data_IF_890516626087
#
_entry.id   IF_890516626087
#
_cell.length_a   1.000
_cell.length_b   1.000
_cell.length_c   1.000
_cell.angle_alpha   90.00
_cell.angle_beta   90.00
_cell.angle_gamma   90.00
#
_symmetry.space_group_name_H-M   'P 1'
#
loop_
_entity.id
_entity.type
_entity.pdbx_description
1 polymer ?
#
# COMPACT_ATOMS: atom_id res chain seq x y z
N UNK A 1 70.84 56.00 -19.53
CA UNK A 1 70.99 55.02 -18.39
C UNK A 1 69.28 54.27 -18.33
N UNK A 2 69.46 53.15 -17.89
CA UNK A 2 68.19 51.83 -17.81
C UNK A 2 66.53 52.77 -17.72
N UNK A 3 66.06 52.05 -18.61
CA UNK A 3 65.57 50.80 -18.59
C UNK A 3 64.46 50.24 -17.82
N UNK A 4 63.06 50.52 -18.43
CA UNK A 4 62.45 48.84 -18.70
C UNK A 4 62.21 47.82 -17.57
N UNK A 5 60.92 47.27 -17.17
CA UNK A 5 59.82 48.07 -17.75
C UNK A 5 58.48 47.55 -16.96
N UNK A 6 57.38 47.20 -16.85
CA UNK A 6 56.38 46.96 -17.83
C UNK A 6 54.80 46.51 -17.81
N UNK A 7 53.88 46.80 -18.53
CA UNK A 7 53.14 46.95 -18.80
C UNK A 7 51.77 45.08 -18.46
N UNK A 8 51.25 44.99 -18.40
CA UNK A 8 50.04 45.57 -19.49
C UNK A 8 48.59 45.68 -19.22
N UNK A 9 47.46 46.05 -20.02
CA UNK A 9 46.13 46.03 -20.75
C UNK A 9 45.03 46.03 -19.48
N UNK A 10 44.03 45.67 -19.57
CA UNK A 10 42.18 46.85 -20.53
C UNK A 10 41.51 45.72 -19.49
N UNK A 11 40.31 46.10 -20.20
CA UNK A 11 39.18 47.09 -21.34
C UNK A 11 38.28 47.61 -20.64
N UNK A 12 37.86 49.44 -21.31
CA UNK A 12 36.83 49.84 -20.51
C UNK A 12 35.96 50.48 -21.80
N UNK A 13 34.34 49.52 -21.73
CA UNK A 13 33.13 49.92 -21.79
C UNK A 13 32.04 48.97 -21.84
N UNK A 14 31.38 49.70 -21.10
CA UNK A 14 30.11 48.78 -20.37
C UNK A 14 28.82 50.05 -21.01
N UNK A 15 27.60 49.37 -21.77
CA UNK A 15 26.89 49.90 -22.53
C UNK A 15 25.58 50.17 -22.01
N UNK A 16 24.81 50.92 -22.73
CA UNK A 16 23.60 51.33 -22.84
C UNK A 16 22.60 50.80 -21.89
N UNK A 17 21.87 51.76 -21.43
CA UNK A 17 20.47 51.40 -20.07
C UNK A 17 19.53 51.04 -21.09
N UNK A 18 19.36 49.93 -21.29
CA UNK A 18 17.93 49.42 -21.54
C UNK A 18 16.54 49.11 -20.52
N UNK A 19 15.47 49.69 -20.34
CA UNK A 19 14.89 49.17 -19.47
C UNK A 19 14.08 48.28 -19.15
N UNK A 20 14.14 47.90 -18.01
CA UNK A 20 13.28 46.47 -17.82
C UNK A 20 11.65 46.30 -16.51
N UNK A 21 10.48 46.62 -17.10
CA UNK A 21 9.27 47.09 -16.67
C UNK A 21 9.05 45.58 -15.26
N UNK A 22 9.35 46.07 -14.58
CA UNK A 22 8.82 45.04 -13.17
C UNK A 22 7.78 45.50 -12.35
N UNK A 23 6.50 44.46 -13.14
CA UNK A 23 5.55 44.85 -12.37
C UNK A 23 5.41 44.23 -10.72
N UNK A 24 4.98 44.99 -10.10
CA UNK A 24 4.84 44.97 -8.41
C UNK A 24 3.99 44.13 -8.22
N UNK A 25 3.98 43.08 -7.54
CA UNK A 25 3.19 41.69 -6.98
C UNK A 25 2.07 42.51 -5.91
N UNK A 26 0.72 42.76 -5.63
CA UNK A 26 0.00 43.11 -4.72
C UNK A 26 0.79 42.53 -3.58
N UNK A 27 0.43 42.90 -2.32
CA UNK A 27 0.80 43.25 -0.87
C UNK A 27 -0.76 42.70 -0.43
N UNK A 28 -0.72 41.25 0.09
CA UNK A 28 -2.21 40.71 0.65
C UNK A 28 -1.56 41.37 2.38
N UNK A 29 -2.23 41.98 2.55
CA UNK A 29 -2.48 43.01 3.99
C UNK A 29 -3.26 42.00 4.66
N UNK A 30 -2.72 40.50 5.17
CA UNK A 30 -3.18 39.86 5.90
C UNK A 30 -3.85 40.49 7.68
N UNK A 31 -5.13 40.52 7.23
CA UNK A 31 -6.14 41.47 8.54
C UNK A 31 -6.42 39.64 9.65
N UNK A 32 -5.88 39.85 10.54
CA UNK A 32 -6.11 38.62 11.45
C UNK A 32 -7.13 38.10 12.09
N UNK A 33 -7.86 39.73 12.52
CA UNK A 33 -9.52 39.44 12.61
C UNK A 33 -10.23 39.02 11.82
N UNK A 34 -10.08 38.40 10.72
CA UNK A 34 -10.88 37.82 9.56
C UNK A 34 -10.85 37.02 9.72
N UNK A 35 -9.49 36.53 10.20
CA UNK A 35 -8.98 34.99 10.07
C UNK A 35 -10.10 34.22 11.36
N UNK A 36 -9.75 35.03 12.41
CA UNK A 36 -10.11 34.49 13.74
C UNK A 36 -11.72 34.52 13.37
N UNK A 37 -12.22 35.68 12.71
CA UNK A 37 -13.71 35.56 12.27
C UNK A 37 -14.40 34.58 11.73
N UNK A 38 -13.43 34.46 11.00
CA UNK A 38 -14.00 33.19 10.05
C UNK A 38 -13.80 31.98 10.90
N UNK A 39 -12.80 31.48 11.67
CA UNK A 39 -12.81 30.01 12.69
C UNK A 39 -13.96 30.34 13.67
N UNK A 40 -14.46 31.42 14.27
CA UNK A 40 -15.13 31.86 14.79
C UNK A 40 -16.52 31.38 14.51
N UNK A 41 -16.92 31.59 13.13
CA UNK A 41 -18.14 31.52 12.59
C UNK A 41 -18.22 29.75 12.12
N UNK A 42 -17.43 29.33 11.17
CA UNK A 42 -16.90 27.95 11.00
C UNK A 42 -17.45 27.12 12.37
N UNK A 43 -16.73 27.70 13.38
CA UNK A 43 -16.86 26.37 14.70
C UNK A 43 -18.06 26.40 15.31
N UNK A 44 -18.49 27.87 15.39
CA UNK A 44 -20.17 28.25 15.69
C UNK A 44 -21.20 27.33 14.91
N UNK A 45 -20.93 27.19 13.75
CA UNK A 45 -21.80 26.47 12.54
C UNK A 45 -21.26 24.75 12.55
N UNK A 46 -20.56 24.70 12.61
CA UNK A 46 -20.42 22.88 13.15
C UNK A 46 -20.95 22.21 14.52
N UNK A 47 -20.48 23.26 15.33
CA UNK A 47 -21.16 22.83 16.96
C UNK A 47 -22.40 22.87 16.75
N UNK A 48 -23.38 23.87 15.97
CA UNK A 48 -24.85 23.77 15.85
C UNK A 48 -25.05 22.64 15.16
N UNK A 49 -24.60 22.64 13.71
CA UNK A 49 -24.58 21.07 12.98
C UNK A 49 -24.93 19.95 14.07
N UNK A 50 -23.48 20.03 14.79
CA UNK A 50 -23.73 18.67 15.57
C UNK A 50 -24.95 18.39 16.89
N UNK A 51 -24.65 19.43 17.61
CA UNK A 51 -26.11 19.59 19.03
C UNK A 51 -27.31 19.20 17.73
N UNK A 52 -27.49 19.43 16.50
CA UNK A 52 -28.68 19.18 15.82
C UNK A 52 -28.90 17.93 15.02
N UNK A 53 -27.51 17.07 15.08
CA UNK A 53 -28.06 15.99 14.73
C UNK A 53 -27.53 14.96 15.98
N UNK A 54 -27.18 15.20 16.89
CA UNK A 54 -27.33 14.47 18.75
C UNK A 54 -29.08 14.31 18.91
N UNK A 55 -29.78 15.40 18.28
CA UNK A 55 -30.98 15.81 18.62
C UNK A 55 -32.14 15.51 17.89
N UNK A 56 -31.62 15.44 16.84
CA UNK A 56 -32.65 14.02 15.52
C UNK A 56 -32.09 13.31 15.48
N UNK A 57 -31.11 12.28 15.54
CA UNK A 57 -31.18 10.78 15.61
C UNK A 57 -30.46 10.38 16.69
N UNK A 58 -30.91 10.80 17.98
CA UNK A 58 -30.62 10.42 19.28
C UNK A 58 -29.00 9.12 19.48
N UNK A 59 -28.02 9.60 18.97
CA UNK A 59 -26.79 9.31 18.99
C UNK A 59 -26.61 9.26 20.37
N UNK A 60 -26.81 8.59 21.37
CA UNK A 60 -26.30 8.61 22.88
C UNK A 60 -24.71 8.15 22.53
N UNK A 61 -23.83 8.40 23.40
CA UNK A 61 -22.63 7.89 23.12
C UNK A 61 -22.00 6.53 23.71
N UNK A 62 -22.89 6.22 24.47
CA UNK A 62 -22.58 4.84 25.62
C UNK A 62 -23.00 3.52 25.63
N UNK A 63 -23.55 2.54 24.59
CA UNK A 63 -24.09 1.77 24.13
C UNK A 63 -23.50 0.49 23.77
N UNK A 64 -22.64 -0.10 23.84
CA UNK A 64 -22.56 -1.28 23.66
C UNK A 64 -23.76 -2.12 23.60
N UNK A 65 -23.87 -3.20 22.61
CA UNK A 65 -25.11 -4.24 22.45
C UNK A 65 -24.49 -5.37 22.45
N UNK A 66 -24.53 -6.46 23.00
CA UNK A 66 -24.57 -7.72 23.53
C UNK A 66 -25.46 -8.40 23.85
N UNK A 67 -26.46 -8.99 22.68
CA UNK A 67 -27.18 -10.41 23.16
C UNK A 67 -27.26 -10.91 21.57
N UNK A 68 -27.34 -12.34 21.73
CA UNK A 68 -27.68 -13.28 22.56
C UNK A 68 -26.98 -14.53 22.15
N UNK A 69 -27.21 -15.75 23.25
CA UNK A 69 -26.66 -17.50 22.91
C UNK A 69 -27.27 -18.52 23.84
N UNK A 70 -27.61 -18.84 22.77
CA UNK A 70 -28.50 -20.74 23.72
C UNK A 70 -28.35 -21.15 21.97
N UNK A 71 -28.41 -22.53 21.94
CA UNK A 71 -28.36 -24.10 22.64
C UNK A 71 -28.52 -24.70 21.27
N UNK A 72 -27.69 -26.32 21.83
CA UNK A 72 -27.01 -26.80 22.54
C UNK A 72 -26.12 -27.81 22.33
N UNK A 73 -26.13 -28.98 22.84
CA UNK A 73 -25.05 -29.98 21.97
C UNK A 73 -25.13 -31.55 21.89
N UNK A 74 -25.09 -32.43 21.03
CA UNK A 74 -24.44 -34.06 20.94
C UNK A 74 -23.21 -34.48 20.03
N UNK A 75 -22.64 -35.19 20.16
CA UNK A 75 -22.23 -36.34 21.34
C UNK A 75 -21.48 -37.70 20.52
N UNK A 76 -20.49 -38.31 21.10
CA UNK A 76 -20.39 -39.61 21.10
C UNK A 76 -19.79 -39.95 19.60
N UNK A 77 -18.09 -40.85 20.13
CA UNK A 77 -17.93 -41.97 19.44
C UNK A 77 -17.06 -42.00 17.92
N UNK A 78 -15.76 -42.38 17.27
CA UNK A 78 -15.37 -43.22 18.03
C UNK A 78 -14.69 -44.30 17.18
N UNK A 79 -14.31 -45.43 16.35
CA UNK A 79 -13.45 -46.22 16.28
C UNK A 79 -12.46 -46.35 14.99
N UNK A 80 -11.07 -46.59 15.79
CA UNK A 80 -10.12 -47.48 14.32
C UNK A 80 -10.37 -48.50 14.30
N UNK A 81 -9.97 -49.47 13.18
CA UNK A 81 -8.49 -50.17 13.86
C UNK A 81 -7.38 -50.65 12.63
N UNK A 82 -6.11 -50.90 13.13
CA UNK A 82 -5.41 -51.72 12.63
C UNK A 82 -4.84 -51.92 10.90
N UNK A 83 -4.11 -51.27 10.45
CA UNK A 83 -2.84 -52.58 10.32
C UNK A 83 -2.68 -53.46 9.46
N UNK A 84 -2.41 -53.53 8.41
CA UNK A 84 -1.66 -54.88 7.75
C UNK A 84 -0.91 -55.28 6.93
N UNK A 85 0.17 -55.36 6.63
CA UNK A 85 1.22 -55.74 5.14
C UNK A 85 1.37 -56.38 5.81
N UNK A 86 1.65 -57.53 4.52
CA UNK A 86 2.75 -57.88 4.04
C UNK A 86 3.64 -58.31 2.27
N UNK A 87 4.51 -57.33 1.99
CA UNK A 87 5.49 -57.67 1.40
C UNK A 87 5.31 -58.25 0.33
N UNK A 88 5.92 -58.00 -0.96
CA UNK A 88 6.52 -58.35 -2.28
C UNK A 88 5.88 -59.26 -3.17
N UNK A 89 6.02 -59.29 -4.51
CA UNK A 89 7.07 -59.17 -5.50
C UNK A 89 6.96 -58.86 -6.87
N UNK A 90 8.03 -58.54 -8.06
CA UNK A 90 8.09 -57.96 -9.06
C UNK A 90 7.56 -59.26 -9.86
N UNK A 91 7.20 -58.52 -11.31
CA UNK A 91 8.24 -58.51 -12.58
C UNK A 91 7.81 -57.60 -13.62
N UNK A 92 8.89 -56.36 -13.87
CA UNK A 92 9.21 -56.33 -15.22
C UNK A 92 8.27 -55.96 -16.60
N UNK A 93 7.93 -54.62 -17.24
CA UNK A 93 7.94 -53.89 -17.93
C UNK A 93 6.37 -54.36 -18.89
N UNK A 94 5.67 -53.75 -19.27
CA UNK A 94 5.11 -53.22 -20.45
C UNK A 94 5.20 -51.45 -20.09
N UNK A 95 5.69 -51.03 -21.87
CA UNK A 95 5.61 -49.40 -21.92
C UNK A 95 4.59 -48.73 -22.02
N UNK A 96 3.14 -47.75 -21.42
CA UNK A 96 3.02 -47.04 -21.80
C UNK A 96 2.90 -45.76 -21.07
N UNK A 97 2.86 -44.64 -21.30
CA UNK A 97 3.20 -42.98 -21.04
C UNK A 97 1.75 -43.18 -21.04
N UNK A 98 1.35 -42.39 -19.50
CA UNK A 98 0.51 -41.76 -19.26
C UNK A 98 -0.01 -40.41 -19.33
N UNK A 99 -1.22 -39.56 -20.52
CA UNK A 99 -0.88 -38.25 -20.67
C UNK A 99 -1.03 -37.58 -18.95
N UNK A 100 0.16 -36.94 -19.14
CA UNK A 100 0.16 -36.40 -17.96
C UNK A 100 -0.44 -35.18 -17.93
N UNK A 101 -1.83 -34.84 -17.43
CA UNK A 101 -2.60 -33.84 -17.48
C UNK A 101 -2.15 -32.89 -16.47
N UNK A 102 -2.21 -31.93 -17.43
CA UNK A 102 -1.03 -30.65 -16.68
C UNK A 102 -2.22 -29.75 -15.55
N UNK A 103 -2.50 -30.43 -14.60
CA UNK A 103 -2.99 -29.74 -13.41
C UNK A 103 -2.59 -28.75 -13.39
N UNK A 104 -3.56 -27.23 -13.00
CA UNK A 104 -2.72 -25.67 -12.66
C UNK A 104 -1.81 -25.98 -12.06
N UNK A 105 -1.22 -24.77 -12.28
CA UNK A 105 0.10 -24.92 -11.55
C UNK A 105 -0.96 -23.75 -10.17
N UNK A 106 -0.49 -24.75 -8.69
CA UNK A 106 -0.79 -24.01 -7.35
C UNK A 106 -0.36 -23.03 -7.06
N UNK A 107 -1.31 -22.25 -6.37
CA UNK A 107 -0.82 -20.52 -6.50
C UNK A 107 0.15 -20.80 -5.17
N UNK A 108 1.62 -20.58 -5.34
CA UNK A 108 2.63 -20.81 -4.43
C UNK A 108 2.63 -19.42 -4.07
N UNK A 109 2.42 -18.98 -2.95
CA UNK A 109 2.67 -18.01 -1.39
C UNK A 109 4.00 -18.12 -0.71
N UNK A 110 4.79 -17.40 -0.53
CA UNK A 110 5.02 -16.01 -1.46
C UNK A 110 5.42 -16.39 -3.04
N UNK A 111 5.18 -15.20 -3.70
CA UNK A 111 5.35 -15.34 -5.15
C UNK A 111 6.51 -15.57 -5.64
N UNK A 112 7.43 -16.84 -6.27
CA UNK A 112 9.06 -17.01 -6.26
C UNK A 112 9.18 -16.41 -7.21
N UNK A 113 10.76 -15.70 -7.24
CA UNK A 113 11.80 -14.75 -7.62
C UNK A 113 11.41 -15.62 -9.63
N UNK A 114 11.93 -14.89 -10.44
CA UNK A 114 11.41 -15.18 -11.57
C UNK A 114 12.82 -14.31 -12.39
N UNK A 115 13.24 -14.44 -13.74
CA UNK A 115 13.29 -13.51 -14.90
C UNK A 115 12.63 -12.13 -14.64
N UNK A 116 13.29 -10.93 -14.48
CA UNK A 116 12.13 -9.59 -14.73
C UNK A 116 11.98 -9.29 -15.95
N UNK A 117 10.31 -9.46 -15.91
CA UNK A 117 9.53 -8.50 -16.67
C UNK A 117 9.97 -7.24 -17.06
N UNK A 118 9.85 -6.29 -17.87
CA UNK A 118 10.03 -5.05 -18.71
C UNK A 118 8.99 -4.47 -17.93
N UNK A 119 9.18 -3.25 -17.74
CA UNK A 119 8.53 -1.93 -16.63
C UNK A 119 6.88 -1.81 -17.58
N UNK A 120 6.49 -2.17 -18.57
CA UNK A 120 5.30 -2.06 -19.35
C UNK A 120 4.14 -3.36 -18.92
N UNK A 121 5.10 -4.58 -18.16
CA UNK A 121 4.30 -5.21 -17.26
C UNK A 121 3.12 -4.29 -15.99
N UNK A 122 3.82 -2.90 -15.63
CA UNK A 122 2.73 -2.13 -14.93
C UNK A 122 1.40 -1.72 -15.85
N UNK A 123 1.44 -1.54 -17.25
CA UNK A 123 0.44 -1.15 -18.06
C UNK A 123 -0.95 -1.99 -17.76
N UNK A 124 -0.60 -3.27 -17.38
CA UNK A 124 -1.46 -4.08 -17.21
C UNK A 124 -2.02 -3.93 -15.60
N UNK A 125 -1.19 -3.31 -14.79
CA UNK A 125 -1.61 -3.46 -13.08
C UNK A 125 -2.02 -2.15 -12.32
N UNK A 126 -2.95 -2.06 -11.69
CA UNK A 126 -3.39 -1.27 -10.71
C UNK A 126 -2.80 -1.48 -9.32
N UNK A 127 -2.63 -0.51 -8.70
CA UNK A 127 -1.65 -0.46 -6.99
C UNK A 127 -2.37 0.35 -6.57
N UNK A 128 -2.93 -0.43 -5.55
CA UNK A 128 -3.80 0.30 -4.26
C UNK A 128 -3.24 0.43 -3.07
N UNK A 129 -2.91 1.50 -2.50
CA UNK A 129 -2.83 1.61 -1.49
C UNK A 129 -2.47 3.43 -0.31
N UNK A 130 -1.50 3.30 0.06
CA UNK A 130 -1.68 4.30 0.72
C UNK A 130 -0.23 5.44 0.66
N UNK A 131 0.71 6.18 1.27
CA UNK A 131 1.90 7.57 0.55
C UNK A 131 2.89 6.11 0.40
N UNK A 132 2.83 4.98 0.95
CA UNK A 132 4.19 4.42 0.29
C UNK A 132 3.76 3.98 -1.18
N UNK A 133 2.80 3.67 -1.34
CA UNK A 133 1.91 2.92 -2.67
C UNK A 133 2.14 4.59 -3.76
N UNK A 134 1.41 5.86 -2.88
CA UNK A 134 1.53 6.73 -3.75
C UNK A 134 3.49 7.37 -4.22
N UNK A 135 4.05 6.79 -3.88
CA UNK A 135 5.80 6.88 -4.12
C UNK A 135 6.24 6.31 -5.56
N UNK A 136 5.52 5.29 -5.80
CA UNK A 136 5.89 4.35 -6.85
C UNK A 136 5.49 5.50 -8.13
N UNK A 137 4.73 6.32 -8.07
CA UNK A 137 4.38 7.22 -9.08
C UNK A 137 4.92 8.80 -8.60
N UNK A 138 4.99 8.69 -7.79
CA UNK A 138 5.88 10.45 -7.30
C UNK A 138 7.45 9.86 -7.96
N UNK A 139 8.37 9.10 -7.31
CA UNK A 139 9.19 8.86 -8.47
C UNK A 139 9.44 7.94 -9.35
N UNK A 140 8.12 8.31 -10.26
CA UNK A 140 7.91 7.96 -11.95
C UNK A 140 8.51 6.46 -12.26
N UNK A 141 7.52 5.64 -11.48
CA UNK A 141 8.36 3.87 -11.63
C UNK A 141 7.01 3.58 -12.47
N UNK A 142 5.91 3.86 -12.17
CA UNK A 142 4.61 3.49 -12.28
C UNK A 142 3.41 4.61 -12.66
N UNK A 143 3.31 4.92 -14.25
CA UNK A 143 1.95 5.71 -14.30
C UNK A 143 1.19 6.22 -13.03
N UNK A 144 1.03 7.60 -13.45
CA UNK A 144 0.02 8.04 -12.18
C UNK A 144 -1.38 7.20 -12.19
N UNK A 145 -1.16 6.99 -13.41
CA UNK A 145 -2.93 6.71 -13.75
C UNK A 145 -3.18 5.28 -13.47
N UNK A 146 -2.36 4.68 -13.33
CA UNK A 146 -2.24 3.39 -12.41
C UNK A 146 -1.91 3.04 -10.85
N UNK A 147 -1.53 4.05 -10.72
CA UNK A 147 -1.57 4.21 -8.92
C UNK A 147 -2.83 5.02 -8.17
N UNK A 148 -3.79 3.87 -7.76
CA UNK A 148 -5.26 3.93 -6.94
C UNK A 148 -5.08 4.62 -5.61
N UNK A 149 -3.86 5.22 -5.25
CA UNK A 149 -3.43 5.47 -3.63
C UNK A 149 -3.24 6.96 -3.14
N UNK A 150 -3.94 6.89 -2.08
CA UNK A 150 -3.78 8.58 -0.95
C UNK A 150 -2.87 8.21 -0.21
N UNK A 151 -2.70 9.46 0.43
CA UNK A 151 -1.60 9.31 1.28
C UNK A 151 -2.56 9.26 2.43
N UNK A 152 -1.75 8.39 3.13
CA UNK A 152 -2.43 8.45 4.57
C UNK A 152 -3.89 7.22 4.45
N UNK A 153 -3.86 6.58 2.93
CA UNK A 153 -5.27 5.73 3.39
C UNK A 153 -4.71 4.48 4.23
N UNK A 154 -5.73 4.53 5.29
CA UNK A 154 -6.36 3.16 5.88
C UNK A 154 -7.49 2.38 5.07
N UNK A 155 -7.35 1.35 5.86
CA UNK A 155 -8.29 -0.25 4.98
C UNK A 155 -9.79 0.09 5.28
N UNK A 156 -9.88 0.72 6.56
CA UNK A 156 -11.19 1.11 6.37
C UNK A 156 -11.58 2.09 5.55
N UNK A 157 -11.00 2.92 5.02
CA UNK A 157 -11.88 3.54 4.13
C UNK A 157 -11.80 3.44 2.91
N UNK A 158 -11.00 2.50 2.49
CA UNK A 158 -10.70 2.23 0.20
C UNK A 158 -11.58 1.66 0.08
N UNK A 159 -12.84 1.75 0.10
CA UNK A 159 -14.18 1.29 -0.27
C UNK A 159 -14.78 2.39 -1.22
N UNK A 160 -14.64 3.88 -0.25
CA UNK A 160 -15.74 4.56 -0.26
C UNK A 160 -14.19 6.01 -0.68
N UNK A 161 -12.83 5.87 -0.60
CA UNK A 161 -12.13 6.94 -1.03
C UNK A 161 -11.59 7.06 -2.66
N UNK A 162 -11.64 8.53 -2.81
CA UNK A 162 -11.78 8.62 -4.41
C UNK A 162 -10.20 9.34 -4.75
N UNK A 163 -9.69 8.56 -6.07
CA UNK A 163 -8.45 8.99 -6.49
C UNK A 163 -8.12 9.76 -7.81
N UNK A 164 -7.56 10.15 -8.69
CA UNK A 164 -7.04 10.77 -9.43
C UNK A 164 -6.66 9.13 -10.47
N UNK A 165 -7.66 8.82 -11.46
CA UNK A 165 -7.57 8.03 -12.86
C UNK A 165 -7.39 7.97 -13.96
N UNK A 166 -7.25 7.65 -15.21
CA UNK A 166 -7.50 8.04 -16.07
C UNK A 166 -8.81 8.69 -16.85
N UNK A 167 -9.60 7.84 -16.31
CA UNK A 167 -11.23 8.56 -15.93
C UNK A 167 -12.12 9.54 -15.35
N UNK A 168 -10.77 10.12 -14.44
CA UNK A 168 -10.95 11.38 -13.79
C UNK A 168 -10.99 10.82 -12.02
N UNK A 169 -11.53 12.03 -11.15
CA UNK A 169 -11.33 11.54 -9.56
C UNK A 169 -12.92 10.47 -9.13
N UNK A 170 -12.39 10.22 -8.84
CA UNK A 170 -13.46 8.17 -8.61
C UNK A 170 -13.23 7.66 -8.17
N UNK A 171 -14.00 6.85 -7.41
CA UNK A 171 -14.00 5.97 -5.90
C UNK A 171 -13.17 4.86 -6.46
N UNK A 172 -12.26 4.34 -5.86
CA UNK A 172 -11.41 3.44 -5.76
C UNK A 172 -11.73 2.04 -7.02
N UNK A 173 -13.01 1.39 -6.44
CA UNK A 173 -13.83 0.33 -6.81
C UNK A 173 -14.11 0.93 -8.66
N UNK A 174 -14.59 1.91 -8.68
CA UNK A 174 -15.13 2.13 -10.12
C UNK A 174 -14.26 2.39 -10.67
N UNK A 175 -13.03 2.76 -10.46
CA UNK A 175 -12.04 3.09 -11.27
C UNK A 175 -11.52 1.46 -11.61
N UNK A 176 -11.17 0.48 -10.82
CA UNK A 176 -11.01 -0.93 -10.97
C UNK A 176 -11.81 -1.49 -12.28
N UNK A 177 -13.51 -1.50 -11.82
CA UNK A 177 -14.54 -1.57 -13.08
C UNK A 177 -14.40 -1.00 -14.04
N UNK A 178 -13.59 0.35 -14.23
CA UNK A 178 -13.43 0.85 -15.94
C UNK A 178 -12.30 0.44 -15.96
N UNK A 179 -11.21 0.15 -15.85
CA UNK A 179 -9.99 -0.47 -16.00
C UNK A 179 -9.93 -1.61 -16.53
N UNK A 180 -10.73 -2.49 -15.56
CA UNK A 180 -10.82 -4.35 -15.88
C UNK A 180 -9.09 -4.91 -16.06
N UNK A 181 -8.15 -4.53 -15.05
CA UNK A 181 -6.56 -4.62 -15.14
C UNK A 181 -6.38 -5.81 -14.95
N UNK A 182 -5.59 -6.53 -15.40
CA UNK A 182 -5.06 -8.15 -15.29
C UNK A 182 -5.18 -8.07 -13.50
N UNK A 183 -3.94 -7.34 -12.98
CA UNK A 183 -3.37 -7.54 -11.78
C UNK A 183 -4.23 -6.10 -10.73
N UNK A 184 -4.39 -6.40 -9.93
CA UNK A 184 -4.51 -5.19 -9.04
C UNK A 184 -3.75 -5.70 -7.47
N UNK A 185 -2.59 -4.91 -7.55
CA UNK A 185 -1.47 -5.40 -6.02
C UNK A 185 -2.32 -4.11 -5.13
N UNK A 186 -2.68 -4.35 -3.93
CA UNK A 186 -3.28 -3.93 -2.83
C UNK A 186 -1.97 -3.92 -1.79
N UNK A 187 -1.81 -2.92 -1.32
CA UNK A 187 -0.54 -2.36 -0.16
C UNK A 187 -1.30 -1.43 0.86
N UNK A 188 -2.26 -1.82 1.99
CA UNK A 188 -2.85 -1.04 3.37
C UNK A 188 -3.00 -2.00 4.43
N UNK A 189 -2.47 -1.21 5.56
CA UNK A 189 -2.15 -1.47 6.75
C UNK A 189 -1.02 -0.89 7.79
N UNK A 190 -0.45 -0.35 6.99
CA UNK A 190 0.45 0.71 7.90
C UNK A 190 -0.12 2.02 8.24
N UNK A 191 -0.73 2.67 7.81
CA UNK A 191 -2.22 3.31 8.48
C UNK A 191 -3.20 2.71 8.90
N UNK A 192 -3.03 2.21 10.13
CA UNK A 192 -3.93 1.64 11.31
C UNK A 192 -3.03 0.37 12.32
N UNK A 193 -2.18 0.35 11.82
CA UNK A 193 -1.30 -1.21 12.37
C UNK A 193 -0.61 -1.48 14.02
N UNK A 194 -0.94 0.20 14.55
CA UNK A 194 -0.75 0.32 15.95
C UNK A 194 -1.70 0.99 16.68
N UNK A 195 -3.10 0.51 16.03
CA UNK A 195 -4.07 0.44 16.69
C UNK A 195 -5.54 -0.09 16.56
N UNK A 196 -5.67 -0.42 15.12
CA UNK A 196 -6.74 -1.64 14.58
C UNK A 196 -6.08 -2.98 15.06
N UNK A 197 -7.42 -3.81 15.62
CA UNK A 197 -6.96 -5.14 15.53
C UNK A 197 -6.88 -5.84 14.20
N UNK A 198 -5.97 -6.67 14.20
CA UNK A 198 -5.71 -7.64 12.57
C UNK A 198 -7.20 -8.34 12.10
N UNK A 199 -8.02 -8.63 13.07
CA UNK A 199 -9.32 -8.65 12.81
C UNK A 199 -10.34 -7.89 11.99
N UNK A 200 -10.10 -6.49 12.65
CA UNK A 200 -11.16 -5.52 11.97
C UNK A 200 -10.08 -5.12 10.48
N UNK A 201 -8.94 -5.49 10.83
CA UNK A 201 -8.23 -4.51 9.39
C UNK A 201 -8.28 -5.63 7.89
N UNK A 202 -8.56 -7.24 8.57
CA UNK A 202 -8.50 -8.35 7.75
C UNK A 202 -10.00 -8.46 6.91
N UNK A 203 -10.89 -8.35 7.75
CA UNK A 203 -12.26 -8.04 7.55
C UNK A 203 -12.69 -6.99 6.56
N UNK A 204 -12.01 -5.78 6.75
CA UNK A 204 -11.85 -4.57 5.48
C UNK A 204 -11.18 -4.93 4.44
N UNK A 205 -9.98 -5.56 4.80
CA UNK A 205 -9.22 -6.06 3.58
C UNK A 205 -9.83 -7.14 2.74
N UNK A 206 -10.74 -8.27 3.17
CA UNK A 206 -11.53 -9.13 2.44
C UNK A 206 -12.52 -8.59 1.80
N UNK A 207 -13.31 -7.74 2.04
CA UNK A 207 -14.73 -6.65 2.20
C UNK A 207 -13.80 -5.93 0.05
N UNK A 208 -13.05 -5.41 0.64
CA UNK A 208 -12.52 -4.80 -0.74
C UNK A 208 -11.88 -5.50 -1.63
N UNK A 209 -11.34 -6.79 -1.38
CA UNK A 209 -10.60 -7.54 -2.41
C UNK A 209 -12.47 -8.76 -2.87
N UNK A 210 -12.92 -8.91 -2.15
CA UNK A 210 -14.38 -9.47 -2.91
C UNK A 210 -15.16 -8.21 -3.64
N UNK A 211 -15.30 -7.11 -3.20
CA UNK A 211 -15.82 -6.38 -4.04
C UNK A 211 -15.09 -5.98 -5.48
N UNK A 212 -13.28 -6.34 -5.61
CA UNK A 212 -12.66 -5.93 -6.66
C UNK A 212 -13.49 -6.95 -7.43
N UNK A 213 -13.68 -8.18 -7.17
CA UNK A 213 -13.86 -9.73 -7.57
C UNK A 213 -14.99 -9.40 -8.18
N UNK A 214 -15.98 -9.18 -7.90
CA UNK A 214 -17.34 -8.42 -7.89
C UNK A 214 -17.06 -8.12 -9.49
N UNK A 215 -16.59 -6.56 -9.20
CA UNK A 215 -16.87 -5.49 -10.11
C UNK A 215 -15.89 -5.89 -11.58
N UNK A 216 -14.62 -6.83 -11.14
CA UNK A 216 -13.50 -7.02 -11.90
C UNK A 216 -13.38 -8.82 -11.83
N UNK A 217 -13.59 -9.65 -12.15
CA UNK A 217 -13.95 -10.78 -11.93
C UNK A 217 -12.89 -11.81 -12.89
N UNK A 218 -12.01 -10.98 -14.09
CA UNK A 218 -11.07 -11.94 -14.86
C UNK A 218 -9.64 -11.16 -14.04
N UNK A 219 -9.72 -10.36 -12.97
CA UNK A 219 -8.69 -9.41 -11.94
C UNK A 219 -8.13 -10.43 -11.03
N UNK A 220 -6.57 -10.41 -10.80
CA UNK A 220 -6.17 -11.63 -10.25
C UNK A 220 -5.77 -10.43 -8.97
N UNK A 221 -5.80 -10.97 -7.63
CA UNK A 221 -5.46 -9.95 -6.46
C UNK A 221 -4.07 -10.79 -6.23
N UNK A 222 -2.93 -9.71 -5.91
CA UNK A 222 -1.89 -9.50 -4.84
C UNK A 222 -1.98 -8.96 -4.31
N UNK A 223 -1.95 -9.19 -3.03
CA UNK A 223 -1.64 -8.99 -1.36
C UNK A 223 -0.30 -8.49 -1.13
N UNK A 224 0.31 -6.96 -1.03
CA UNK A 224 1.43 -6.92 -0.88
C UNK A 224 1.41 -7.09 0.72
N UNK A 225 2.55 -7.63 1.58
CA UNK A 225 2.76 -7.74 2.68
C UNK A 225 3.42 -5.64 3.25
N UNK A 226 2.99 -5.51 4.27
CA UNK A 226 3.35 -4.19 4.62
C UNK A 226 5.00 -3.77 4.89
N UNK A 227 5.50 -2.71 4.66
CA UNK A 227 6.91 -3.36 4.65
C UNK A 227 7.76 -2.90 6.05
N UNK A 228 8.98 -3.33 6.48
CA UNK A 228 9.45 -3.09 7.95
C UNK A 228 9.25 -1.21 8.00
N UNK A 229 9.10 -1.34 9.49
CA UNK A 229 10.13 0.39 10.08
C UNK A 229 11.38 0.36 10.54
N UNK A 230 12.29 1.29 10.39
CA UNK A 230 13.59 1.53 10.73
C UNK A 230 13.28 1.55 12.65
N UNK A 231 14.71 0.90 13.01
CA UNK A 231 14.76 0.90 14.44
C UNK A 231 14.45 2.50 14.99
N UNK A 232 14.48 3.72 14.52
CA UNK A 232 14.15 4.77 14.89
C UNK A 232 12.70 5.05 15.26
N UNK A 233 11.90 4.39 13.88
CA UNK A 233 10.51 4.61 13.41
C UNK A 233 9.72 3.63 14.95
N UNK A 234 10.22 2.54 15.01
CA UNK A 234 9.32 1.53 16.29
C UNK A 234 9.97 2.15 17.71
N UNK A 235 11.14 2.53 18.12
CA UNK A 235 11.05 3.29 19.46
C UNK A 235 10.66 4.70 19.61
N UNK A 236 9.90 5.45 18.78
CA UNK A 236 9.27 6.55 18.50
C UNK A 236 8.48 7.14 19.99
N UNK A 237 8.95 8.28 20.93
CA UNK A 237 8.04 8.12 21.72
C UNK A 237 6.59 9.30 21.18
N UNK A 238 6.20 9.42 20.03
CA UNK A 238 5.34 9.41 19.76
C UNK A 238 4.38 8.64 18.04
N UNK A 239 3.40 8.05 18.84
CA UNK A 239 2.67 6.85 17.75
C UNK A 239 3.77 5.87 17.17
N UNK A 240 4.53 5.07 17.92
CA UNK A 240 5.66 4.51 17.28
C UNK A 240 4.56 3.17 16.64
N UNK A 241 5.38 2.63 15.88
CA UNK A 241 4.87 1.14 15.24
C UNK A 241 5.82 0.50 15.23
N UNK A 242 5.25 -0.92 15.46
CA UNK A 242 6.34 -2.23 16.04
C UNK A 242 6.22 -2.98 15.01
N UNK A 243 7.82 -3.41 14.52
CA UNK A 243 7.47 -4.70 13.32
C UNK A 243 6.99 -5.75 13.77
N UNK A 244 6.88 -6.04 15.15
CA UNK A 244 6.38 -7.57 15.54
C UNK A 244 4.86 -7.10 15.01
N UNK A 245 4.07 -5.96 15.06
CA UNK A 245 2.87 -6.05 14.44
C UNK A 245 2.47 -6.16 13.21
N UNK A 246 3.60 -5.53 12.58
CA UNK A 246 3.25 -5.47 11.16
C UNK A 246 3.67 -7.34 10.47
N UNK A 247 4.55 -7.71 10.87
CA UNK A 247 4.88 -8.95 10.84
C UNK A 247 3.64 -10.60 11.06
N UNK A 248 3.19 -9.81 12.45
CA UNK A 248 1.86 -10.52 12.91
C UNK A 248 0.56 -10.26 11.99
N UNK A 249 0.46 -9.30 11.25
CA UNK A 249 0.01 -8.67 10.38
C UNK A 249 -0.08 -9.43 9.22
N UNK A 250 1.22 -9.49 8.10
CA UNK A 250 1.53 -9.96 7.18
C UNK A 250 1.57 -11.51 7.69
N UNK A 251 1.61 -11.99 8.02
CA UNK A 251 1.49 -13.51 8.66
C UNK A 251 -0.24 -13.67 8.54
N UNK A 252 -0.95 -12.85 8.76
CA UNK A 252 -2.18 -12.88 8.46
C UNK A 252 -3.14 -12.73 6.98
N UNK A 253 -2.46 -11.82 6.66
CA UNK A 253 -2.24 -11.48 4.88
C UNK A 253 -1.75 -12.50 4.09
N UNK A 254 -1.01 -13.74 4.81
CA UNK A 254 -0.75 -14.62 3.98
C UNK A 254 -1.86 -15.76 4.01
N UNK A 255 -1.79 -15.65 5.00
CA UNK A 255 -3.13 -16.67 5.16
C UNK A 255 -4.69 -16.55 4.61
N UNK A 256 -4.47 -15.38 4.60
CA UNK A 256 -6.01 -14.53 3.50
C UNK A 256 -5.41 -14.91 1.78
N UNK A 257 -4.61 -14.75 1.90
CA UNK A 257 -4.19 -14.85 0.07
C UNK A 257 -4.42 -16.14 -0.11
N UNK A 258 -3.42 -17.18 0.65
CA UNK A 258 -3.60 -18.91 0.76
C UNK A 258 -5.13 -19.36 0.64
N UNK A 259 -6.16 -18.81 1.53
CA UNK A 259 -7.68 -18.64 1.79
C UNK A 259 -8.61 -18.51 0.46
N UNK A 260 -8.24 -17.43 0.08
CA UNK A 260 -8.99 -16.96 -1.06
C UNK A 260 -8.17 -17.17 -2.71
N UNK A 261 -7.37 -17.98 -2.33
CA UNK A 261 -6.36 -18.44 -3.69
C UNK A 261 -5.60 -17.03 -4.15
N UNK A 262 -5.23 -15.70 -3.74
CA UNK A 262 -4.82 -14.47 -4.34
C UNK A 262 -3.44 -14.63 -4.17
N UNK A 263 -2.41 -14.23 -5.01
CA UNK A 263 -1.76 -14.21 -4.68
C UNK A 263 -1.09 -12.91 -3.61
N UNK A 264 0.18 -13.57 -2.81
CA UNK A 264 1.30 -12.81 -2.08
C UNK A 264 2.05 -12.42 -2.51
N UNK A 265 2.91 -11.46 -2.07
CA UNK A 265 4.02 -10.62 -2.17
C UNK A 265 4.85 -10.37 -1.21
N UNK A 266 5.84 -10.65 -0.37
CA UNK A 266 6.73 -10.02 0.52
C UNK A 266 8.07 -9.62 0.67
N UNK A 267 6.98 -8.04 0.25
CA UNK A 267 8.10 -6.85 0.18
C UNK A 267 8.74 -6.54 1.39
N UNK A 268 8.15 -7.73 2.42
CA UNK A 268 8.84 -7.00 3.80
C UNK A 268 9.88 -7.59 3.87
N UNK A 269 10.19 -8.98 3.75
CA UNK A 269 11.38 -9.74 3.66
C UNK A 269 12.50 -8.99 3.78
N UNK A 270 12.00 -8.75 1.92
CA UNK A 270 13.26 -7.86 0.98
C UNK A 270 13.87 -6.76 1.39
N UNK A 271 12.76 -5.72 2.19
CA UNK A 271 13.41 -4.53 2.75
C UNK A 271 13.79 -4.19 3.79
N UNK A 272 13.88 -5.75 4.57
CA UNK A 272 14.84 -5.88 5.47
C UNK A 272 16.22 -5.96 5.92
N UNK A 273 16.83 -5.06 7.17
CA UNK A 273 18.23 -5.15 7.04
C UNK A 273 18.56 -6.80 8.24
N UNK A 274 19.78 -6.89 8.37
CA UNK A 274 19.91 -8.33 9.54
C UNK A 274 19.42 -7.82 10.79
N UNK A 275 18.82 -6.97 11.23
CA UNK A 275 18.62 -6.74 12.64
C UNK A 275 16.83 -6.61 12.11
N UNK A 276 16.30 -7.41 11.40
CA UNK A 276 14.93 -7.54 10.90
C UNK A 276 14.18 -6.19 10.28
N UNK A 277 14.70 -5.06 10.20
CA UNK A 277 13.99 -3.78 10.29
C UNK A 277 14.21 -3.27 9.33
N UNK A 278 13.73 -2.00 8.84
CA UNK A 278 13.77 -1.12 7.52
C UNK A 278 15.34 -0.41 7.61
N UNK A 279 16.14 -0.46 7.14
CA UNK A 279 17.99 0.46 7.64
C UNK A 279 17.36 1.66 7.42
N UNK A 280 18.43 2.35 8.30
CA UNK A 280 17.75 3.85 8.23
C UNK A 280 18.45 4.67 6.70
N UNK A 281 19.69 4.24 6.25
CA UNK A 281 19.76 4.66 5.16
C UNK A 281 18.76 4.75 3.56
N UNK A 282 17.87 3.29 3.71
CA UNK A 282 16.43 3.04 2.45
C UNK A 282 15.63 3.78 3.35
N UNK A 283 15.40 4.68 4.39
CA UNK A 283 14.09 5.35 4.94
C UNK A 283 14.71 7.01 3.90
N UNK A 284 13.37 7.43 4.24
CA UNK A 284 12.91 8.91 4.46
C UNK A 284 13.18 8.89 6.13
N UNK A 285 13.11 10.30 6.39
CA UNK A 285 13.68 10.87 8.02
C UNK A 285 12.50 10.87 8.79
N UNK A 286 11.59 9.77 8.48
CA UNK A 286 10.44 9.50 9.89
C UNK A 286 10.60 8.20 9.56
N UNK A 287 11.51 7.16 8.78
CA UNK A 287 11.74 6.14 9.44
C UNK A 287 10.84 4.80 8.72
N UNK A 288 9.62 5.43 8.37
CA UNK A 288 8.74 4.50 7.70
C UNK A 288 8.08 4.76 5.84
N UNK A 289 8.31 6.33 5.53
CA UNK A 289 8.38 6.22 3.43
C UNK A 289 10.00 5.77 3.29
N UNK A 290 10.18 5.12 2.15
CA UNK A 290 11.02 5.11 1.59
C UNK A 290 11.92 6.43 0.58
N UNK A 291 13.29 6.17 0.36
CA UNK A 291 14.15 6.83 -0.33
C UNK A 291 13.90 6.56 -1.97
N UNK A 292 14.58 7.06 -3.05
CA UNK A 292 14.18 6.58 -4.40
C UNK A 292 14.68 5.28 -4.73
N UNK A 293 15.90 5.10 -3.84
CA UNK A 293 16.82 4.02 -4.14
C UNK A 293 16.08 2.78 -3.93
N UNK A 294 15.53 2.83 -2.35
CA UNK A 294 14.60 1.67 -1.97
C UNK A 294 13.58 1.59 -2.78
N UNK A 295 12.83 2.57 -3.47
CA UNK A 295 12.01 2.58 -4.82
C UNK A 295 12.38 1.32 -6.30
N UNK A 296 13.88 2.09 -6.30
CA UNK A 296 14.42 0.94 -7.47
C UNK A 296 14.41 -0.35 -6.59
N UNK A 297 14.72 -0.32 -5.42
CA UNK A 297 14.33 -2.05 -5.17
C UNK A 297 13.25 -3.01 -4.92
N UNK A 298 12.39 -2.00 -5.15
CA UNK A 298 10.91 -2.49 -4.57
C UNK A 298 10.85 -2.94 -6.11
N UNK A 299 10.84 -1.91 -7.01
CA UNK A 299 10.21 -2.02 -8.65
C UNK A 299 11.05 -3.14 -9.27
N UNK A 300 12.69 -3.50 -9.15
CA UNK A 300 12.98 -4.69 -9.40
C UNK A 300 12.30 -6.02 -8.67
N UNK A 301 12.30 -5.75 -7.31
CA UNK A 301 11.93 -7.02 -6.94
C UNK A 301 10.21 -6.71 -7.29
N UNK A 302 9.09 -6.47 -7.68
CA UNK A 302 7.64 -6.49 -8.03
C UNK A 302 8.15 -7.58 -9.39
N UNK A 303 9.16 -6.88 -10.45
CA UNK A 303 9.14 -7.54 -11.40
C UNK A 303 9.33 -8.80 -11.51
N UNK A 304 10.42 -9.14 -11.03
CA UNK A 304 10.62 -10.58 -10.40
C UNK A 304 10.09 -11.59 -10.16
N UNK A 305 9.15 -11.14 -9.13
CA UNK A 305 8.24 -11.53 -8.29
C UNK A 305 6.47 -11.18 -8.93
N UNK A 306 5.98 -11.55 -10.34
CA UNK A 306 4.47 -11.67 -10.47
C UNK A 306 4.37 -13.00 -10.85
N UNK A 307 2.67 -12.87 -10.27
CA UNK A 307 1.97 -14.02 -11.36
C UNK A 307 2.29 -14.64 -12.45
N UNK A 308 1.67 -15.42 -12.98
CA UNK A 308 2.35 -16.06 -14.50
C UNK A 308 1.38 -15.75 -15.67
#
# INVERSE_FOLDING_TARGET
MEGSGRTPRRRGKETEHTIHNRKRRPRLRFRFGVIVFIWVVVFASCFGLYMFACNLFGMDPDQESSADTTEAASDTTESAPETTEPVATEPEATETEPPATTAPAENVNPLPERDAKSADYFDDCIFVGDSITVGLSTYQFVPATRVYATIGLNITRVMTETVATEYGKIPILEGIEQAQPKYVYVMLGSNGIAWLSNETMLKQYHEFTSAVQEVSPDTEIVVMSIPPVTAGRENASESPIQNSDINTYNSELLKMANEYGYHYLDINTALKGNDGKLPEADASKDGMHFNKATYEVLVDYLLRHTPL
#
